data_IF_985922002776
#
_entry.id   IF_985922002776
#
_cell.length_a   1.000
_cell.length_b   1.000
_cell.length_c   1.000
_cell.angle_alpha   90.00
_cell.angle_beta   90.00
_cell.angle_gamma   90.00
#
_symmetry.space_group_name_H-M   'P 1'
#
loop_
_entity.id
_entity.type
_entity.pdbx_description
1 polymer ?
#
# COMPACT_ATOMS: atom_id res chain seq x y z
N UNK A 1 32.76 -36.83 49.51
CA UNK A 1 31.55 -36.58 49.58
C UNK A 1 31.16 -34.92 49.58
N UNK A 2 30.57 -35.06 48.54
CA UNK A 2 30.34 -33.76 48.33
C UNK A 2 29.04 -33.87 47.22
N UNK A 3 27.98 -33.12 48.49
CA UNK A 3 26.57 -32.71 47.94
C UNK A 3 25.75 -32.60 46.64
N UNK A 4 24.99 -33.31 46.04
CA UNK A 4 24.18 -33.40 44.65
C UNK A 4 23.12 -32.33 44.46
N UNK A 5 22.85 -31.61 45.35
CA UNK A 5 22.08 -30.59 45.41
C UNK A 5 22.33 -29.23 44.64
N UNK A 6 23.16 -28.80 44.15
CA UNK A 6 24.17 -27.35 43.32
C UNK A 6 23.77 -27.68 41.89
N UNK A 7 23.25 -28.76 41.57
CA UNK A 7 23.32 -29.12 40.25
C UNK A 7 21.34 -28.49 39.55
N UNK A 8 20.78 -28.83 40.49
CA UNK A 8 19.11 -28.66 40.41
C UNK A 8 18.68 -27.08 39.91
N UNK A 9 19.23 -26.45 40.95
CA UNK A 9 19.49 -24.65 40.92
C UNK A 9 19.55 -24.15 39.86
N UNK A 10 20.35 -24.66 38.77
CA UNK A 10 21.08 -24.27 37.48
C UNK A 10 20.41 -24.45 36.50
N UNK A 11 19.46 -25.55 36.11
CA UNK A 11 18.56 -25.59 34.90
C UNK A 11 17.47 -25.45 34.89
N UNK A 12 17.10 -24.40 36.60
CA UNK A 12 15.82 -23.52 36.01
C UNK A 12 16.23 -22.13 35.94
N UNK A 13 17.02 -21.96 36.23
CA UNK A 13 17.52 -20.35 35.74
C UNK A 13 17.47 -20.37 34.35
N UNK A 14 17.93 -21.36 33.63
CA UNK A 14 18.03 -20.99 31.96
C UNK A 14 16.68 -21.37 31.02
N UNK A 15 15.74 -22.04 32.00
CA UNK A 15 14.92 -22.35 30.97
C UNK A 15 13.62 -21.35 31.13
N UNK A 16 13.75 -20.04 32.01
CA UNK A 16 13.04 -18.62 31.92
C UNK A 16 13.78 -17.93 31.06
N UNK A 17 14.88 -17.82 31.02
CA UNK A 17 15.22 -16.40 30.00
C UNK A 17 15.26 -17.02 28.65
N UNK A 18 14.52 -17.84 28.05
CA UNK A 18 14.68 -18.20 26.93
C UNK A 18 13.07 -17.87 26.28
N UNK A 19 12.53 -17.57 26.63
CA UNK A 19 10.86 -16.89 26.59
C UNK A 19 11.01 -15.46 26.34
N UNK A 20 12.02 -14.72 26.35
CA UNK A 20 11.91 -13.23 26.30
C UNK A 20 12.00 -12.75 25.17
N UNK A 21 12.77 -13.40 24.21
CA UNK A 21 13.64 -12.86 22.98
C UNK A 21 13.27 -12.85 21.55
N UNK A 22 11.28 -13.20 21.57
CA UNK A 22 10.46 -13.26 20.50
C UNK A 22 9.75 -12.07 20.48
N UNK A 23 10.20 -10.61 20.72
CA UNK A 23 9.74 -9.03 20.19
C UNK A 23 10.24 -8.81 19.00
N UNK A 24 10.10 -9.51 18.10
CA UNK A 24 10.41 -8.66 16.56
C UNK A 24 9.96 -7.57 16.96
N UNK A 25 10.65 -6.04 16.70
CA UNK A 25 10.39 -5.24 15.93
C UNK A 25 9.51 -4.99 15.36
N UNK A 26 8.01 -5.14 14.95
CA UNK A 26 7.49 -5.47 13.69
C UNK A 26 7.44 -3.20 14.12
N UNK A 27 8.18 -3.08 12.99
CA UNK A 27 8.05 -1.29 12.65
C UNK A 27 6.50 -1.20 11.83
N UNK A 28 6.04 -0.41 12.25
CA UNK A 28 4.50 -0.04 12.21
C UNK A 28 4.63 0.40 10.76
N UNK A 29 3.68 -0.01 9.70
CA UNK A 29 4.13 -0.20 8.32
C UNK A 29 4.33 1.75 8.62
N UNK A 30 5.19 2.42 7.79
CA UNK A 30 5.08 3.84 7.32
C UNK A 30 4.02 4.21 7.30
N UNK A 31 3.14 5.27 8.09
CA UNK A 31 2.22 5.96 7.14
C UNK A 31 2.97 6.38 5.93
N UNK A 32 1.68 6.48 4.68
CA UNK A 32 1.72 7.08 3.16
C UNK A 32 2.48 8.00 3.10
N UNK A 33 3.78 7.88 2.60
CA UNK A 33 4.78 9.38 2.75
C UNK A 33 3.78 9.96 1.56
N UNK A 34 3.28 11.19 1.28
CA UNK A 34 3.09 12.17 0.45
C UNK A 34 4.11 11.81 -0.87
N UNK A 35 5.34 11.65 -0.37
CA UNK A 35 6.44 11.75 -1.76
C UNK A 35 5.97 10.64 -2.72
N UNK A 36 5.24 9.73 -2.16
CA UNK A 36 5.40 8.43 -2.94
C UNK A 36 3.88 9.16 -4.22
N UNK A 37 2.97 9.76 -3.16
CA UNK A 37 1.64 10.01 -4.32
C UNK A 37 2.65 11.12 -5.23
N UNK A 38 3.20 12.01 -4.42
CA UNK A 38 3.56 13.43 -6.01
C UNK A 38 4.78 12.62 -6.56
N UNK A 39 5.26 11.48 -6.69
CA UNK A 39 6.35 11.09 -7.25
C UNK A 39 5.71 10.60 -8.59
N UNK A 40 4.73 9.27 -7.75
CA UNK A 40 3.97 8.64 -9.26
C UNK A 40 2.88 10.06 -10.02
N UNK A 41 2.26 10.99 -9.28
CA UNK A 41 1.46 12.20 -10.01
C UNK A 41 2.42 12.58 -10.92
N UNK A 42 3.55 12.84 -10.66
CA UNK A 42 4.78 13.28 -11.38
C UNK A 42 5.25 12.35 -12.37
N UNK A 43 5.12 11.27 -12.45
CA UNK A 43 5.41 10.47 -13.56
C UNK A 43 4.48 10.37 -14.29
N UNK A 44 3.16 10.35 -13.62
CA UNK A 44 1.83 10.07 -14.92
C UNK A 44 1.99 11.44 -15.87
N UNK A 45 2.27 12.89 -14.86
CA UNK A 45 2.33 14.04 -15.87
C UNK A 45 3.27 13.79 -16.65
N UNK A 46 4.71 13.46 -16.47
CA UNK A 46 5.56 13.12 -17.46
C UNK A 46 5.15 12.33 -18.79
N UNK A 47 4.25 11.45 -17.99
CA UNK A 47 3.80 10.47 -19.61
C UNK A 47 2.49 11.20 -20.38
N UNK A 48 1.93 11.51 -19.47
CA UNK A 48 0.95 12.79 -20.48
C UNK A 48 1.52 13.69 -21.48
N UNK A 49 3.23 14.22 -20.85
CA UNK A 49 3.23 15.30 -21.88
C UNK A 49 3.68 14.41 -22.82
N UNK A 50 4.50 13.74 -22.75
CA UNK A 50 5.44 12.82 -23.82
C UNK A 50 4.08 12.20 -24.46
N UNK A 51 2.99 12.34 -24.22
CA UNK A 51 1.85 11.72 -25.67
C UNK A 51 1.34 12.58 -25.84
N UNK A 52 1.64 13.98 -25.41
CA UNK A 52 1.09 15.39 -26.35
C UNK A 52 -0.63 14.92 -25.99
N UNK A 53 -1.05 14.85 -24.62
CA UNK A 53 -2.61 14.08 -24.47
C UNK A 53 -2.97 15.75 -24.90
N UNK A 54 -4.47 15.93 -25.62
CA UNK A 54 -5.34 17.09 -25.25
C UNK A 54 -5.47 17.33 -24.06
N UNK A 55 -5.94 18.55 -24.25
CA UNK A 55 -6.53 18.73 -22.62
C UNK A 55 -7.56 17.99 -21.85
N UNK A 56 -8.53 17.63 -22.20
CA UNK A 56 -9.92 16.96 -21.55
C UNK A 56 -9.27 15.35 -22.08
N UNK A 57 -8.62 15.19 -22.66
CA UNK A 57 -8.00 13.20 -22.63
C UNK A 57 -7.18 13.50 -21.11
N UNK A 58 -6.14 14.35 -21.03
CA UNK A 58 -4.93 14.35 -20.40
C UNK A 58 -6.14 14.76 -18.75
N UNK A 59 -7.37 15.45 -18.54
CA UNK A 59 -7.77 15.67 -17.60
C UNK A 59 -8.62 14.30 -17.58
N UNK A 60 -8.97 13.04 -17.75
CA UNK A 60 -9.90 12.06 -17.96
C UNK A 60 -8.77 11.17 -17.21
N UNK A 61 -7.05 11.01 -17.97
CA UNK A 61 -6.36 9.95 -17.17
C UNK A 61 -5.44 10.36 -16.14
N UNK A 62 -5.38 11.65 -15.42
CA UNK A 62 -5.08 12.23 -14.35
C UNK A 62 -6.42 11.73 -13.09
N UNK A 63 -7.73 12.06 -13.34
CA UNK A 63 -8.70 12.04 -12.68
C UNK A 63 -8.68 10.50 -12.30
N UNK A 64 -8.62 9.53 -13.43
CA UNK A 64 -8.87 7.56 -12.88
C UNK A 64 -7.22 7.34 -12.13
N UNK A 65 -6.24 7.67 -12.53
CA UNK A 65 -5.08 7.45 -12.01
C UNK A 65 -5.20 7.53 -10.78
N UNK A 66 -5.14 9.02 -10.64
CA UNK A 66 -5.53 9.48 -8.87
C UNK A 66 -6.42 8.77 -8.00
N UNK A 67 -7.87 8.57 -8.69
CA UNK A 67 -8.44 7.94 -7.94
C UNK A 67 -8.12 6.13 -7.31
N UNK A 68 -7.39 5.47 -8.35
CA UNK A 68 -7.34 4.80 -8.12
C UNK A 68 -5.56 4.28 -7.21
N UNK A 69 -5.02 5.14 -7.18
CA UNK A 69 -3.99 5.42 -6.70
C UNK A 69 -4.32 5.97 -4.96
N UNK A 70 -5.33 6.60 -5.13
CA UNK A 70 -6.10 7.67 -3.80
C UNK A 70 -6.60 5.33 -2.87
N UNK A 71 -7.81 4.74 -3.78
CA UNK A 71 -8.54 3.43 -3.57
C UNK A 71 -7.46 2.71 -2.92
N UNK A 72 -6.39 2.44 -4.15
CA UNK A 72 -5.08 1.58 -2.99
C UNK A 72 -4.70 1.96 -2.11
N UNK A 73 -4.16 3.30 -1.55
CA UNK A 73 -3.86 3.81 -0.25
C UNK A 73 -4.48 3.64 0.91
N UNK A 74 -6.30 4.01 0.95
CA UNK A 74 -6.86 3.96 1.72
C UNK A 74 -6.80 2.87 2.64
N UNK A 75 -7.28 1.61 2.63
CA UNK A 75 -6.95 1.15 3.34
C UNK A 75 -5.77 0.78 4.29
N UNK A 76 -4.31 1.38 4.14
CA UNK A 76 -3.31 1.95 4.82
C UNK A 76 -3.83 2.96 5.70
N UNK A 77 -4.55 3.82 5.83
CA UNK A 77 -4.75 5.04 6.52
C UNK A 77 -6.37 5.16 7.13
N UNK A 78 -6.57 5.05 8.43
CA UNK A 78 -7.77 5.37 9.44
C UNK A 78 -8.18 7.27 8.91
N UNK A 79 -7.29 7.92 8.09
CA UNK A 79 -8.32 9.15 7.63
C UNK A 79 -8.83 9.17 6.67
N UNK A 80 -8.15 8.39 5.89
CA UNK A 80 -8.85 8.15 4.47
C UNK A 80 -10.11 7.47 4.28
N UNK A 81 -11.13 7.90 3.44
CA UNK A 81 -12.27 7.70 3.29
C UNK A 81 -12.89 7.22 1.57
N UNK A 82 -13.47 5.72 1.95
CA UNK A 82 -13.53 5.61 -0.13
C UNK A 82 -14.62 6.62 -0.76
N UNK A 83 -14.16 6.91 -1.94
CA UNK A 83 -14.84 7.26 -2.55
C UNK A 83 -15.81 6.67 -3.23
N UNK A 84 -16.18 5.20 -3.21
CA UNK A 84 -17.09 4.41 -3.75
C UNK A 84 -18.13 5.14 -3.15
N UNK A 85 -19.43 5.26 -4.04
CA UNK A 85 -20.82 5.75 -3.79
C UNK A 85 -20.64 7.53 -3.66
N UNK A 86 -19.69 8.22 -3.89
CA UNK A 86 -19.30 9.48 -3.67
C UNK A 86 -18.83 9.81 -5.03
N UNK A 87 -18.34 9.27 -6.36
CA UNK A 87 -18.35 9.26 -7.04
C UNK A 87 -19.33 8.78 -8.14
N UNK A 88 -19.38 9.25 -9.15
CA UNK A 88 -20.31 8.94 -10.29
C UNK A 88 -20.01 7.55 -11.14
N UNK A 89 -20.44 6.27 -10.81
CA UNK A 89 -20.36 5.18 -11.29
C UNK A 89 -19.32 4.30 -10.50
N UNK A 90 -18.15 4.83 -9.48
CA UNK A 90 -17.58 4.38 -8.90
C UNK A 90 -18.54 3.39 -7.41
N UNK A 91 -18.55 2.33 -7.75
CA UNK A 91 -19.07 0.96 -6.83
C UNK A 91 -18.37 0.71 -5.90
N UNK A 92 -18.41 -0.02 -4.91
CA UNK A 92 -17.75 -1.07 -4.19
C UNK A 92 -16.50 -1.64 -4.74
N UNK A 93 -15.16 -1.26 -4.02
CA UNK A 93 -13.99 -2.10 -4.60
C UNK A 93 -13.89 -2.99 -4.12
N UNK A 94 -13.02 -4.32 -4.85
CA UNK A 94 -12.11 -5.10 -3.60
C UNK A 94 -11.42 -4.76 -2.04
N UNK A 95 -12.22 -5.62 -1.25
CA UNK A 95 -11.52 -5.21 0.10
C UNK A 95 -10.39 -6.42 0.37
N UNK A 96 -9.33 -5.86 1.03
CA UNK A 96 -8.23 -6.52 1.79
C UNK A 96 -8.82 -7.89 2.54
N UNK A 97 -7.85 -8.77 2.10
CA UNK A 97 -8.61 -10.18 2.93
C UNK A 97 -8.39 -10.09 4.35
N UNK A 98 -9.26 -10.28 5.20
CA UNK A 98 -9.15 -10.45 6.34
C UNK A 98 -7.58 -11.52 7.02
N UNK A 99 -6.55 -11.12 7.43
CA UNK A 99 -5.03 -11.77 8.33
C UNK A 99 -4.27 -11.17 7.51
N UNK A 100 -4.28 -10.90 6.01
CA UNK A 100 -3.58 -11.13 5.59
C UNK A 100 -2.45 -9.46 5.68
N UNK A 101 -1.49 -9.68 5.08
CA UNK A 101 -0.38 -7.84 5.39
C UNK A 101 -0.52 -7.89 4.08
N UNK A 102 -0.53 -6.62 3.67
CA UNK A 102 -0.35 -5.66 2.31
C UNK A 102 0.65 -4.71 2.31
N UNK A 103 1.18 -4.49 1.57
CA UNK A 103 2.09 -3.21 1.18
C UNK A 103 1.72 -1.79 0.61
N UNK A 104 0.72 -1.27 1.40
CA UNK A 104 -0.31 -0.13 0.44
C UNK A 104 0.17 0.78 -0.33
N UNK A 105 1.72 0.72 -0.14
CA UNK A 105 2.16 1.78 -1.19
C UNK A 105 2.43 0.87 -2.70
N UNK A 106 2.95 -0.45 -2.40
CA UNK A 106 2.67 -1.04 -3.73
C UNK A 106 1.46 -1.46 -4.45
N UNK A 107 0.36 -1.72 -3.45
CA UNK A 107 -1.17 -1.71 -3.41
C UNK A 107 -1.59 -0.78 -4.40
N UNK A 108 -1.26 0.03 -4.05
CA UNK A 108 -1.73 1.83 -4.99
C UNK A 108 -1.06 1.92 -6.35
N UNK A 109 0.05 1.53 -6.62
CA UNK A 109 0.91 1.77 -7.51
C UNK A 109 0.11 0.83 -8.78
N UNK A 110 -0.08 -0.26 -8.14
CA UNK A 110 -0.38 -1.22 -8.81
C UNK A 110 -1.87 -1.35 -9.44
N UNK A 111 -2.88 -0.44 -8.62
CA UNK A 111 -4.07 0.17 -8.78
C UNK A 111 -4.02 1.06 -9.65
N UNK A 112 -3.16 2.24 -9.41
CA UNK A 112 -3.08 3.11 -10.90
C UNK A 112 -2.14 2.65 -12.11
N UNK A 113 -1.60 1.82 -11.94
CA UNK A 113 -1.01 1.17 -12.65
C UNK A 113 -1.97 0.32 -13.75
N UNK A 114 -3.31 -0.72 -12.85
CA UNK A 114 -4.13 -1.49 -13.73
C UNK A 114 -5.15 -0.14 -14.34
N UNK A 115 -5.60 0.84 -13.81
CA UNK A 115 -6.39 1.50 -14.32
C UNK A 115 -5.67 2.60 -15.64
N UNK A 116 -4.43 2.83 -15.91
CA UNK A 116 -3.64 3.82 -16.60
C UNK A 116 -4.04 2.62 -17.69
N UNK A 117 -3.56 1.55 -17.64
CA UNK A 117 -3.21 0.08 -18.84
C UNK A 117 -4.88 -0.30 -19.51
N UNK A 118 -5.83 -0.03 -18.64
CA UNK A 118 -6.86 0.11 -19.35
C UNK A 118 -7.14 1.07 -20.34
N UNK A 119 -6.96 2.64 -20.06
CA UNK A 119 -7.28 3.46 -20.43
C UNK A 119 -6.26 4.00 -21.62
N UNK A 120 -4.48 3.62 -21.75
CA UNK A 120 -4.10 3.43 -22.95
C UNK A 120 -4.43 2.16 -23.64
N UNK A 121 -4.89 1.17 -23.04
CA UNK A 121 -5.09 0.01 -24.43
C UNK A 121 -6.36 0.12 -25.18
N UNK A 122 -7.50 0.69 -24.60
CA UNK A 122 -8.65 1.42 -25.66
C UNK A 122 -8.52 2.41 -26.24
N UNK A 123 -6.58 2.86 -26.68
CA UNK A 123 -6.66 3.33 -27.84
C UNK A 123 -6.92 5.24 -27.18
N UNK A 124 -5.81 6.23 -27.06
CA UNK A 124 -5.95 7.09 -26.71
C UNK A 124 -6.18 7.81 -28.14
N UNK A 125 -7.16 8.25 -29.09
CA UNK A 125 -7.17 9.19 -30.16
C UNK A 125 -6.21 10.54 -30.38
N UNK A 126 -5.02 9.93 -30.74
CA UNK A 126 -3.79 11.19 -30.89
C UNK A 126 -4.71 11.96 -32.13
N UNK A 127 -5.58 13.40 -31.67
CA UNK A 127 -5.95 13.85 -32.19
C UNK A 127 -5.36 15.27 -31.80
#
# INVERSE_FOLDING_TARGET
MIEPKVMSRVALACGLALLVTGGGCRSAPPSADSRLVTGWMRALYALVRAERLSPPVAARVFAYGAVALYEGLRPGSPQLKSLAGQLNGLHDLPAPRPGERYDWPTVAVSAETTALNGLFREGLPAT
#
